data_IF_951894503482
#
_entry.id   IF_951894503482
#
_cell.length_a   1.000
_cell.length_b   1.000
_cell.length_c   1.000
_cell.angle_alpha   90.00
_cell.angle_beta   90.00
_cell.angle_gamma   90.00
#
_symmetry.space_group_name_H-M   'P 1'
#
loop_
_entity.id
_entity.type
_entity.pdbx_description
1 polymer ?
#
# COMPACT_ATOMS: atom_id res chain seq x y z
N UNK A 1 -15.26 8.27 -29.83
CA UNK A 1 -14.75 9.34 -30.32
C UNK A 1 -15.15 10.04 -31.22
N UNK A 2 -14.84 11.41 -31.36
CA UNK A 2 -15.56 12.30 -32.34
C UNK A 2 -14.74 12.22 -34.00
N UNK A 3 -13.62 11.49 -34.05
CA UNK A 3 -12.70 11.36 -35.39
C UNK A 3 -13.48 10.25 -36.51
N UNK A 4 -13.30 10.90 -36.98
CA UNK A 4 -13.44 9.98 -38.69
C UNK A 4 -12.38 8.71 -38.27
N UNK A 5 -12.82 7.37 -38.94
CA UNK A 5 -11.89 6.13 -38.72
C UNK A 5 -10.83 6.69 -39.91
N UNK A 6 -10.69 7.51 -40.71
CA UNK A 6 -9.52 7.67 -41.52
C UNK A 6 -8.38 8.57 -40.59
N UNK A 7 -8.89 9.43 -39.85
CA UNK A 7 -7.67 10.39 -38.79
C UNK A 7 -7.36 9.19 -37.85
N UNK A 8 -8.53 8.54 -37.01
CA UNK A 8 -8.05 7.54 -36.28
C UNK A 8 -6.42 6.56 -36.97
N UNK A 9 -6.90 5.96 -37.95
CA UNK A 9 -5.92 5.25 -38.77
C UNK A 9 -4.40 6.00 -38.63
N UNK A 10 -4.62 7.22 -39.24
CA UNK A 10 -3.37 8.05 -39.47
C UNK A 10 -2.85 8.63 -38.51
N UNK A 11 -3.08 8.96 -37.22
CA UNK A 11 -2.83 9.15 -36.31
C UNK A 11 -2.28 8.03 -35.60
N UNK A 12 -2.78 6.81 -35.54
CA UNK A 12 -2.52 5.27 -34.78
C UNK A 12 -1.04 5.04 -36.26
N UNK A 13 -1.03 5.03 -37.30
CA UNK A 13 0.22 5.24 -38.03
C UNK A 13 1.07 5.90 -37.39
N UNK A 14 0.87 7.04 -37.58
CA UNK A 14 2.03 8.34 -37.06
C UNK A 14 2.76 7.77 -35.68
N UNK A 15 1.59 7.32 -34.74
CA UNK A 15 2.31 7.24 -33.53
C UNK A 15 3.01 5.96 -33.31
N UNK A 16 2.61 4.81 -34.39
CA UNK A 16 3.37 3.33 -34.91
C UNK A 16 5.09 3.60 -35.48
N UNK A 17 4.87 5.02 -36.28
CA UNK A 17 6.23 5.37 -36.60
C UNK A 17 7.06 6.22 -35.98
N UNK A 18 6.61 6.58 -34.66
CA UNK A 18 7.64 7.24 -33.46
C UNK A 18 7.57 6.47 -32.47
N UNK A 19 7.60 5.10 -33.07
CA UNK A 19 7.30 3.87 -31.57
C UNK A 19 6.76 4.14 -30.47
N UNK A 20 5.81 4.58 -30.51
CA UNK A 20 4.81 5.07 -29.35
C UNK A 20 3.57 3.79 -28.79
N UNK A 21 3.69 2.96 -30.73
CA UNK A 21 2.47 1.96 -30.75
C UNK A 21 3.44 0.39 -30.93
N UNK A 22 2.77 -0.47 -30.17
CA UNK A 22 3.56 -1.76 -30.91
C UNK A 22 2.94 -2.11 -33.02
N UNK A 23 3.36 -2.84 -33.40
CA UNK A 23 3.35 -2.73 -34.59
C UNK A 23 1.73 -3.43 -34.92
N UNK A 24 1.43 -4.63 -34.21
CA UNK A 24 0.53 -5.41 -34.62
C UNK A 24 -0.95 -4.92 -33.82
N UNK A 25 -1.13 -3.91 -32.94
CA UNK A 25 -1.75 -3.81 -31.94
C UNK A 25 -1.88 -2.35 -31.55
N UNK A 26 -3.02 -1.90 -30.87
CA UNK A 26 -2.62 -0.42 -30.43
C UNK A 26 -2.24 -0.62 -29.02
N UNK A 27 -1.59 -0.84 -28.65
CA UNK A 27 -1.20 -1.14 -27.22
C UNK A 27 -0.15 -0.01 -27.39
N UNK A 28 0.72 0.27 -25.88
CA UNK A 28 1.44 1.20 -26.13
C UNK A 28 2.73 0.45 -25.53
N UNK A 29 4.21 1.12 -26.59
CA UNK A 29 5.30 0.29 -26.20
C UNK A 29 5.74 0.49 -24.75
N UNK A 30 6.29 0.03 -23.96
CA UNK A 30 6.45 -0.09 -22.67
C UNK A 30 7.79 0.81 -22.33
N UNK A 31 8.75 1.19 -23.29
CA UNK A 31 9.74 2.00 -23.27
C UNK A 31 9.04 3.66 -23.63
N UNK A 32 7.70 4.42 -24.28
CA UNK A 32 7.52 5.10 -24.39
C UNK A 32 7.97 6.54 -23.22
N UNK A 33 7.82 5.55 -21.99
CA UNK A 33 7.82 6.56 -20.76
C UNK A 33 8.11 5.62 -19.70
N UNK A 34 8.48 6.53 -18.38
CA UNK A 34 8.43 5.68 -17.27
C UNK A 34 7.95 6.67 -16.39
N UNK A 35 7.44 5.92 -15.22
CA UNK A 35 6.68 6.85 -13.63
C UNK A 35 7.56 6.24 -12.51
N UNK A 36 8.11 7.56 -11.65
CA UNK A 36 8.70 7.15 -10.74
C UNK A 36 7.91 6.76 -9.90
N UNK A 37 7.91 5.64 -8.67
CA UNK A 37 6.97 5.54 -7.52
C UNK A 37 8.25 5.37 -6.30
N UNK A 38 7.47 6.13 -4.86
CA UNK A 38 8.41 6.54 -4.08
C UNK A 38 7.25 5.92 -2.77
N UNK A 39 7.46 5.01 -2.33
CA UNK A 39 7.04 5.17 -0.87
C UNK A 39 7.31 5.12 0.31
N UNK A 40 6.91 6.38 0.92
CA UNK A 40 7.42 6.83 2.13
C UNK A 40 7.05 5.42 3.28
N UNK A 41 8.00 4.78 4.20
CA UNK A 41 7.37 3.80 5.21
C UNK A 41 8.18 4.22 6.16
N UNK A 42 8.04 3.63 7.38
CA UNK A 42 8.12 4.05 8.98
C UNK A 42 9.29 3.63 8.98
N UNK A 43 9.98 2.79 8.31
CA UNK A 43 11.49 2.25 8.29
C UNK A 43 11.89 2.43 6.99
N UNK A 44 11.46 2.70 6.03
CA UNK A 44 12.34 2.52 4.69
C UNK A 44 12.03 3.48 3.68
N UNK A 45 12.19 3.97 2.85
CA UNK A 45 11.65 4.23 1.94
C UNK A 45 11.70 3.37 0.07
N UNK A 46 11.33 3.01 -0.37
CA UNK A 46 11.46 2.16 -1.66
C UNK A 46 11.12 2.91 -2.41
N UNK A 47 11.88 3.21 -4.09
CA UNK A 47 11.41 3.53 -4.91
C UNK A 47 11.24 2.28 -5.99
N UNK A 48 10.41 2.42 -6.66
CA UNK A 48 10.19 1.89 -7.95
C UNK A 48 10.10 2.71 -9.57
N UNK A 49 10.92 2.19 -9.99
CA UNK A 49 10.69 3.14 -11.93
C UNK A 49 9.85 1.51 -12.48
N UNK A 50 8.95 2.40 -13.18
CA UNK A 50 7.88 1.37 -13.83
C UNK A 50 7.75 2.06 -15.11
N UNK A 51 7.42 1.38 -15.97
CA UNK A 51 7.33 1.90 -17.74
C UNK A 51 5.63 1.30 -17.95
N UNK A 52 5.34 1.78 -19.16
CA UNK A 52 4.20 1.85 -19.78
C UNK A 52 3.23 0.43 -19.52
N UNK A 53 3.77 -0.55 -19.23
CA UNK A 53 3.35 -1.69 -19.39
C UNK A 53 3.11 -2.08 -17.94
N UNK A 54 3.12 -1.13 -16.99
CA UNK A 54 3.18 -1.29 -15.28
C UNK A 54 4.22 -2.36 -14.84
N UNK A 55 5.40 -2.67 -16.00
CA UNK A 55 6.57 -3.80 -14.99
C UNK A 55 6.79 -2.91 -14.00
N UNK A 56 8.20 -3.29 -13.28
CA UNK A 56 8.91 -2.21 -12.43
C UNK A 56 10.37 -2.49 -13.18
N UNK A 57 10.66 -1.74 -13.79
CA UNK A 57 12.69 -1.66 -14.38
C UNK A 57 13.21 -1.48 -13.43
N UNK A 58 12.93 -0.80 -12.17
CA UNK A 58 13.90 -0.77 -10.86
C UNK A 58 13.15 -1.00 -9.81
N UNK A 59 13.50 -1.83 -8.95
CA UNK A 59 13.24 -2.04 -8.07
C UNK A 59 14.40 -1.70 -6.89
N UNK A 60 14.63 -0.87 -6.04
CA UNK A 60 15.86 -0.58 -5.19
C UNK A 60 15.30 0.55 -4.06
N UNK A 61 15.86 -0.46 -2.66
CA UNK A 61 16.04 0.24 -1.48
C UNK A 61 16.86 1.29 -1.67
N UNK A 62 16.69 2.43 -0.90
CA UNK A 62 17.63 3.77 -1.45
C UNK A 62 19.26 3.64 -0.92
N UNK A 63 19.30 2.08 -0.12
CA UNK A 63 20.65 1.38 0.34
C UNK A 63 21.60 1.32 -0.87
N UNK A 64 20.72 0.80 -1.99
CA UNK A 64 21.10 -0.19 -3.45
C UNK A 64 21.42 1.34 -4.26
N UNK A 65 20.59 2.53 -4.02
CA UNK A 65 20.93 3.44 -5.23
C UNK A 65 22.42 4.17 -4.44
N UNK A 66 22.89 3.81 -3.47
CA UNK A 66 23.92 4.66 -3.25
C UNK A 66 23.95 5.97 -2.29
N UNK A 67 22.25 6.24 -2.23
CA UNK A 67 21.62 7.25 -1.53
C UNK A 67 21.31 7.13 0.05
N UNK A 68 21.79 5.47 0.36
CA UNK A 68 21.16 5.48 1.63
C UNK A 68 22.44 5.56 2.84
N UNK A 69 23.46 5.96 2.65
CA UNK A 69 24.38 6.65 3.20
C UNK A 69 23.69 8.22 4.09
N UNK A 70 22.71 8.52 3.79
CA UNK A 70 22.05 9.44 4.21
C UNK A 70 21.55 9.22 4.88
N UNK A 71 20.21 7.71 4.32
CA UNK A 71 19.24 7.32 5.57
C UNK A 71 19.46 6.35 6.59
N UNK A 72 20.88 5.61 6.40
CA UNK A 72 21.31 4.58 7.24
C UNK A 72 22.27 5.22 8.57
N UNK A 73 22.55 6.80 8.69
CA UNK A 73 23.51 7.15 9.25
C UNK A 73 22.43 7.99 10.55
N UNK A 74 21.63 8.89 10.33
CA UNK A 74 21.05 9.75 10.81
C UNK A 74 19.91 9.16 10.77
N UNK A 75 19.04 8.74 10.56
CA UNK A 75 17.74 8.46 10.27
C UNK A 75 17.29 6.89 11.14
N UNK A 76 17.98 6.57 11.03
CA UNK A 76 18.28 5.24 11.42
C UNK A 76 18.97 4.36 12.46
N UNK A 77 19.74 5.75 12.64
CA UNK A 77 21.24 4.59 13.49
C UNK A 77 20.88 5.77 14.83
N UNK A 78 20.08 5.78 15.44
CA UNK A 78 20.80 5.34 17.09
C UNK A 78 21.39 3.82 17.55
N UNK A 79 21.45 3.27 16.41
CA UNK A 79 22.43 1.94 16.53
C UNK A 79 23.26 1.11 15.78
N UNK A 80 24.34 0.69 16.33
CA UNK A 80 25.65 0.32 15.88
C UNK A 80 25.34 -0.71 14.91
N UNK A 81 26.03 -1.05 13.91
CA UNK A 81 26.20 -2.13 12.63
C UNK A 81 24.88 -3.10 12.27
N UNK A 82 24.35 -3.06 11.21
CA UNK A 82 23.17 -3.93 10.73
C UNK A 82 23.84 -5.18 10.76
N UNK A 83 23.57 -6.03 12.15
CA UNK A 83 23.30 -7.48 11.71
C UNK A 83 21.82 -7.31 10.89
N UNK A 84 21.66 -8.13 9.90
CA UNK A 84 20.15 -8.18 9.42
C UNK A 84 18.95 -8.66 9.84
N UNK A 85 18.91 -8.15 11.18
CA UNK A 85 17.70 -8.96 12.53
C UNK A 85 17.02 -7.57 12.94
N UNK A 86 17.04 -5.89 12.49
CA UNK A 86 16.93 -4.49 13.33
C UNK A 86 16.14 -3.75 12.38
N UNK A 87 14.37 -4.18 12.08
CA UNK A 87 13.75 -3.29 12.05
C UNK A 87 13.12 -2.65 13.19
N UNK A 88 13.77 -1.57 13.01
CA UNK A 88 12.90 -0.37 14.06
C UNK A 88 12.21 0.48 13.86
N UNK A 89 10.79 0.13 14.33
CA UNK A 89 9.86 1.31 14.26
C UNK A 89 10.67 2.70 14.72
N UNK A 90 10.77 3.49 13.09
CA UNK A 90 11.42 4.79 13.37
C UNK A 90 10.15 5.88 13.70
N UNK A 91 10.06 6.22 15.00
CA UNK A 91 9.05 7.11 15.21
C UNK A 91 9.69 8.55 14.94
N UNK A 92 9.85 9.10 13.50
CA UNK A 92 9.84 10.31 13.38
C UNK A 92 8.95 11.67 13.96
N UNK A 93 9.69 11.75 14.98
CA UNK A 93 8.72 13.19 15.71
C UNK A 93 9.52 14.71 15.83
N UNK A 94 10.25 14.65 15.13
CA UNK A 94 11.14 16.08 15.67
C UNK A 94 11.50 16.50 14.25
N UNK A 95 10.98 18.16 14.39
CA UNK A 95 11.67 19.06 12.96
C UNK A 95 13.18 18.49 12.09
N UNK A 96 14.16 18.29 12.71
CA UNK A 96 15.15 17.47 12.54
C UNK A 96 14.72 16.09 11.32
N UNK A 97 13.95 15.19 12.40
CA UNK A 97 14.06 14.48 10.92
C UNK A 97 12.71 14.91 9.98
N UNK A 98 11.89 15.64 10.27
CA UNK A 98 11.41 16.32 8.90
C UNK A 98 11.96 16.85 7.28
N UNK A 99 13.37 17.55 8.68
CA UNK A 99 14.47 18.29 7.61
C UNK A 99 15.18 16.94 7.05
N UNK A 100 15.91 16.11 7.76
CA UNK A 100 16.38 14.53 7.07
C UNK A 100 15.69 13.88 5.90
N UNK A 101 14.32 13.59 6.17
CA UNK A 101 13.23 12.86 4.88
C UNK A 101 12.95 13.78 4.32
N UNK A 102 12.62 15.22 4.41
CA UNK A 102 12.95 15.78 2.89
C UNK A 102 14.09 15.93 2.13
N UNK A 103 15.16 16.06 2.94
CA UNK A 103 16.54 16.01 2.28
C UNK A 103 16.78 15.14 1.37
N UNK A 104 16.38 13.95 2.01
CA UNK A 104 16.16 12.44 1.38
C UNK A 104 15.41 12.10 -0.05
N UNK A 105 14.41 12.82 0.04
CA UNK A 105 13.37 12.71 -0.90
C UNK A 105 14.02 13.36 -1.74
N UNK A 106 14.04 14.49 -1.64
CA UNK A 106 15.01 15.64 -2.92
C UNK A 106 15.86 14.63 -3.23
N UNK A 107 16.82 13.85 -2.49
CA UNK A 107 17.88 13.65 -3.02
C UNK A 107 17.39 12.35 -4.30
N UNK A 108 16.87 11.94 -3.76
CA UNK A 108 16.16 10.83 -4.55
C UNK A 108 15.37 11.39 -5.59
N UNK A 109 14.53 12.55 -5.58
CA UNK A 109 13.91 13.50 -6.85
C UNK A 109 14.60 13.95 -7.74
N UNK A 110 15.90 14.72 -7.10
CA UNK A 110 17.29 14.74 -7.88
C UNK A 110 17.76 13.93 -8.87
N UNK A 111 18.30 13.09 -8.33
CA UNK A 111 18.75 11.75 -8.69
C UNK A 111 17.66 11.31 -10.31
N UNK A 112 16.97 10.84 -9.92
CA UNK A 112 15.88 10.53 -11.27
C UNK A 112 15.52 11.94 -12.46
N UNK A 113 15.47 12.90 -11.87
CA UNK A 113 15.42 14.20 -12.83
C UNK A 113 16.63 14.72 -13.85
N UNK A 114 17.18 14.41 -13.16
CA UNK A 114 18.60 15.04 -13.71
C UNK A 114 19.07 14.04 -14.82
N UNK A 115 18.91 12.71 -14.19
CA UNK A 115 18.80 11.85 -15.12
C UNK A 115 17.69 11.86 -15.89
N UNK A 116 16.58 12.16 -16.51
CA UNK A 116 15.15 12.29 -17.40
C UNK A 116 16.43 13.31 -18.30
N UNK A 117 17.14 14.22 -18.11
CA UNK A 117 17.13 15.55 -18.28
C UNK A 117 18.48 15.38 -19.20
N UNK A 118 19.26 14.48 -19.11
CA UNK A 118 21.02 14.22 -18.74
C UNK A 118 20.89 13.63 -20.87
N UNK A 119 19.45 13.44 -20.97
CA UNK A 119 18.99 12.16 -22.27
C UNK A 119 18.55 12.83 -23.08
N UNK A 120 18.31 14.36 -23.27
CA UNK A 120 18.84 14.97 -24.41
C UNK A 120 19.90 15.29 -25.57
N UNK A 121 20.89 14.83 -24.29
CA UNK A 121 22.19 14.44 -25.58
C UNK A 121 22.19 12.84 -26.06
N UNK A 122 22.54 13.14 -27.49
CA UNK A 122 22.20 11.90 -28.25
C UNK A 122 22.41 10.32 -28.60
N UNK A 123 23.56 10.20 -27.21
CA UNK A 123 24.44 9.23 -26.83
C UNK A 123 23.86 8.28 -25.94
N UNK A 124 22.74 8.28 -24.86
CA UNK A 124 22.24 7.63 -24.38
C UNK A 124 20.82 8.03 -24.79
N UNK A 125 19.66 7.28 -24.72
CA UNK A 125 18.30 7.44 -25.25
C UNK A 125 17.93 7.59 -23.90
N UNK A 126 17.33 9.09 -23.83
CA UNK A 126 16.45 9.25 -22.41
C UNK A 126 15.58 8.21 -21.87
N UNK A 127 15.63 7.90 -20.61
CA UNK A 127 13.94 7.60 -20.34
C UNK A 127 13.27 8.34 -20.16
N UNK A 128 12.29 8.65 -20.91
CA UNK A 128 11.10 10.25 -20.19
C UNK A 128 10.60 9.90 -19.40
N UNK A 129 10.78 10.33 -18.12
CA UNK A 129 10.13 10.59 -16.98
C UNK A 129 8.82 11.24 -17.04
N UNK A 130 7.52 10.23 -16.77
CA UNK A 130 6.21 11.06 -17.08
C UNK A 130 5.30 11.27 -16.07
N UNK A 131 5.70 10.93 -14.68
CA UNK A 131 5.44 11.26 -13.47
C UNK A 131 5.40 10.39 -12.19
N UNK A 132 5.63 11.08 -11.18
CA UNK A 132 6.06 10.85 -10.01
C UNK A 132 4.74 10.48 -9.28
N UNK A 133 4.71 9.15 -8.53
CA UNK A 133 3.89 9.07 -7.41
C UNK A 133 4.83 8.97 -6.39
N UNK A 134 4.25 9.68 -5.11
CA UNK A 134 4.57 9.47 -3.77
C UNK A 134 3.38 9.11 -3.13
N UNK A 135 3.52 7.24 -1.80
CA UNK A 135 2.88 7.03 -1.26
C UNK A 135 2.98 7.63 0.21
N UNK A 136 2.29 8.04 0.73
CA UNK A 136 2.74 8.17 2.20
C UNK A 136 1.40 7.27 3.04
N UNK A 137 2.53 6.67 4.35
CA UNK A 137 1.38 6.16 5.79
C UNK A 137 0.45 7.41 6.68
N UNK A 138 -0.99 6.94 6.54
CA UNK A 138 -1.85 8.30 6.58
C UNK A 138 -2.57 8.38 5.44
N UNK A 139 -3.33 9.17 6.24
CA UNK A 139 -4.47 10.67 5.58
C UNK A 139 -3.81 11.48 4.52
N UNK A 140 -3.93 11.18 3.40
CA UNK A 140 -4.10 12.40 2.06
C UNK A 140 -4.95 12.97 1.75
N UNK A 141 -4.79 14.60 1.54
CA UNK A 141 -5.29 15.07 0.57
C UNK A 141 -5.30 14.90 -0.85
N UNK A 142 -5.16 14.33 -1.57
CA UNK A 142 -4.87 14.06 -2.95
C UNK A 142 -5.15 15.46 -4.04
N UNK A 143 -6.16 16.47 -3.85
CA UNK A 143 -6.25 17.43 -4.05
C UNK A 143 -5.42 18.52 -3.81
N UNK A 144 -5.31 18.63 -2.10
CA UNK A 144 -4.62 19.69 -1.91
C UNK A 144 -2.60 19.49 -1.74
N UNK A 145 -2.96 18.34 -2.05
CA UNK A 145 -1.29 17.43 -2.30
C UNK A 145 -0.74 17.67 -0.74
N UNK A 146 -1.74 17.58 0.46
CA UNK A 146 -1.60 17.82 2.04
C UNK A 146 -1.44 16.00 2.08
N UNK A 147 -0.43 16.07 2.93
CA UNK A 147 -0.32 14.75 4.11
C UNK A 147 -1.24 15.58 5.42
N UNK A 148 -2.22 15.09 5.67
CA UNK A 148 -3.26 15.50 6.58
C UNK A 148 -3.15 14.93 8.29
N UNK A 149 -2.55 13.83 7.89
CA UNK A 149 -2.32 12.59 9.27
C UNK A 149 -1.38 11.68 8.81
N UNK A 150 -0.57 11.81 9.89
CA UNK A 150 0.73 10.42 9.43
C UNK A 150 0.87 10.00 11.09
N UNK A 151 0.03 9.14 11.56
CA UNK A 151 0.72 9.13 12.95
C UNK A 151 1.59 8.22 12.98
N UNK A 152 2.38 7.49 12.11
CA UNK A 152 3.26 6.90 12.34
C UNK A 152 4.88 7.69 12.07
N UNK A 153 4.46 9.04 11.28
CA UNK A 153 5.33 9.76 10.94
C UNK A 153 5.27 11.07 11.63
N UNK A 154 5.01 11.15 12.92
CA UNK A 154 4.03 13.12 13.25
C UNK A 154 4.82 14.18 12.70
N UNK A 155 6.09 14.13 12.37
CA UNK A 155 6.44 15.41 11.76
C UNK A 155 5.89 15.59 10.66
N UNK A 156 5.63 15.03 9.44
CA UNK A 156 4.42 14.71 8.26
C UNK A 156 3.18 15.27 8.53
N UNK A 157 2.82 15.22 9.50
CA UNK A 157 1.42 15.76 10.09
C UNK A 157 0.96 17.53 9.54
N UNK A 158 0.21 17.46 8.45
CA UNK A 158 -0.55 18.74 8.44
C UNK A 158 0.85 19.55 7.08
N UNK A 159 1.20 18.89 6.30
CA UNK A 159 2.60 18.83 5.82
C UNK A 159 2.11 18.89 3.97
N UNK A 160 2.32 19.89 3.48
CA UNK A 160 2.20 20.21 1.62
C UNK A 160 3.08 19.68 1.12
N UNK A 161 2.74 18.85 0.31
CA UNK A 161 4.20 18.67 -0.89
C UNK A 161 5.14 20.24 -1.52
N UNK A 162 4.66 20.54 -1.31
CA UNK A 162 5.46 21.67 -1.76
C UNK A 162 7.02 22.36 -0.40
N UNK A 163 5.94 21.63 0.97
CA UNK A 163 6.98 22.67 1.76
C UNK A 163 8.04 21.43 2.26
N UNK A 164 8.29 19.91 1.58
CA UNK A 164 9.01 19.09 1.55
C UNK A 164 9.96 19.49 -0.07
N UNK A 165 9.70 19.78 -0.69
CA UNK A 165 10.32 20.04 -2.06
C UNK A 165 11.09 21.16 -2.03
N UNK A 166 12.57 20.87 -2.37
CA UNK A 166 13.91 22.38 -2.37
C UNK A 166 13.61 22.73 -3.35
N UNK A 167 14.26 23.88 -4.49
CA UNK A 167 13.48 25.05 -4.88
C UNK A 167 14.48 24.12 -6.15
N UNK A 168 15.80 23.60 -6.29
CA UNK A 168 16.10 22.78 -7.79
C UNK A 168 15.18 21.80 -7.90
N UNK A 169 14.42 20.81 -7.44
CA UNK A 169 13.41 19.81 -7.83
C UNK A 169 12.30 20.61 -8.50
N UNK A 170 11.78 21.48 -7.92
CA UNK A 170 10.85 22.12 -8.24
C UNK A 170 10.80 23.06 -9.55
N UNK A 171 12.14 23.73 -9.89
CA UNK A 171 12.52 23.87 -11.27
C UNK A 171 13.09 22.67 -12.22
N UNK A 172 13.48 21.55 -12.04
CA UNK A 172 13.29 20.29 -12.68
C UNK A 172 12.03 19.47 -12.56
N UNK A 173 10.91 19.33 -11.68
CA UNK A 173 9.74 18.98 -12.48
C UNK A 173 9.05 20.18 -13.32
N UNK A 174 9.45 21.43 -13.17
CA UNK A 174 8.63 22.41 -14.59
C UNK A 174 8.98 22.35 -15.80
N UNK A 175 10.60 22.16 -15.50
CA UNK A 175 11.45 22.12 -16.88
C UNK A 175 10.79 20.83 -17.74
N UNK A 176 10.59 19.95 -16.72
CA UNK A 176 10.69 19.05 -17.83
C UNK A 176 9.01 18.53 -17.80
N UNK A 177 8.08 19.51 -16.94
CA UNK A 177 6.47 19.15 -17.57
C UNK A 177 5.93 17.49 -16.62
N UNK A 178 7.13 17.13 -15.56
CA UNK A 178 7.04 16.35 -14.90
C UNK A 178 5.76 16.41 -13.47
N UNK A 179 5.09 15.92 -13.08
CA UNK A 179 4.24 16.20 -12.29
C UNK A 179 4.37 15.16 -10.83
N UNK A 180 4.10 15.50 -9.76
CA UNK A 180 3.97 14.64 -8.58
C UNK A 180 2.81 14.70 -8.20
N UNK A 181 1.98 13.57 -7.86
CA UNK A 181 0.95 12.94 -7.20
C UNK A 181 1.47 12.15 -5.87
N UNK A 182 0.53 12.89 -5.16
CA UNK A 182 0.32 12.01 -3.63
C UNK A 182 -1.03 10.95 -3.66
N UNK A 183 -0.44 9.90 -3.00
CA UNK A 183 -1.14 8.91 -2.37
C UNK A 183 -1.40 8.17 -0.89
N UNK A 184 -2.52 7.60 -0.76
CA UNK A 184 -2.25 7.06 0.23
C UNK A 184 -1.62 5.09 0.19
N UNK A 185 -0.64 4.55 0.93
CA UNK A 185 -0.28 3.31 1.04
C UNK A 185 -1.38 2.20 0.30
N UNK A 186 -2.51 2.11 0.86
CA UNK A 186 -3.51 1.32 0.74
C UNK A 186 -4.31 1.60 -0.79
N UNK A 187 -4.25 2.75 -1.12
CA UNK A 187 -4.53 3.08 -2.58
C UNK A 187 -3.67 2.49 -3.41
N UNK A 188 -2.39 2.83 -2.82
CA UNK A 188 -0.99 2.56 -3.90
C UNK A 188 -1.02 1.02 -3.78
N UNK A 189 -0.98 0.24 -2.73
CA UNK A 189 -1.04 -1.23 -2.97
C UNK A 189 -2.16 -1.70 -3.49
N UNK A 190 -3.53 -0.98 -3.46
CA UNK A 190 -4.76 -1.87 -4.16
C UNK A 190 -4.36 -1.57 -5.57
N UNK A 191 -3.57 -0.49 -6.28
CA UNK A 191 -3.44 -0.18 -7.56
C UNK A 191 -2.40 -1.32 -8.10
N UNK A 192 -1.25 -1.68 -6.94
CA UNK A 192 -0.71 -2.60 -7.96
C UNK A 192 -1.66 -4.17 -7.67
N UNK A 193 -1.51 -4.34 -6.62
CA UNK A 193 -2.52 -5.57 -6.92
C UNK A 193 -3.84 -6.25 -8.02
N UNK A 194 -3.96 -4.74 -8.16
CA UNK A 194 -5.57 -4.98 -9.32
C UNK A 194 -4.36 -5.33 -10.87
N UNK A 195 -3.21 -4.46 -11.01
CA UNK A 195 -2.74 -4.43 -12.26
C UNK A 195 -1.74 -6.07 -12.56
N UNK A 196 -1.81 -6.51 -10.99
CA UNK A 196 -1.16 -7.85 -11.19
C UNK A 196 -2.31 -9.31 -11.03
N UNK A 197 -3.44 -9.11 -11.37
CA UNK A 197 -5.03 -8.99 -11.79
C UNK A 197 -4.66 -9.58 -13.17
N UNK A 198 -4.41 -8.31 -13.91
CA UNK A 198 -4.64 -8.17 -15.12
C UNK A 198 -3.40 -9.23 -15.98
N UNK A 199 -2.22 -9.09 -15.55
CA UNK A 199 -0.65 -9.81 -15.56
C UNK A 199 -0.94 -11.21 -15.11
N UNK A 200 -2.03 -12.00 -14.33
CA UNK A 200 -1.84 -12.88 -13.92
C UNK A 200 -2.17 -14.38 -14.83
N UNK A 201 -1.05 -14.94 -15.24
CA UNK A 201 -0.57 -15.87 -15.78
C UNK A 201 -2.14 -17.23 -15.61
N UNK A 202 -2.92 -17.21 -14.24
CA UNK A 202 -3.93 -18.07 -14.25
C UNK A 202 -4.90 -17.18 -14.83
N UNK A 203 -6.04 -18.10 -16.00
CA UNK A 203 -6.91 -17.64 -16.10
C UNK A 203 -8.26 -17.01 -15.50
N UNK A 204 -8.24 -18.10 -14.40
CA UNK A 204 -9.04 -17.76 -13.35
C UNK A 204 -8.79 -16.62 -12.15
N UNK A 205 -7.75 -16.22 -12.12
CA UNK A 205 -6.91 -14.98 -11.35
C UNK A 205 -7.07 -13.61 -12.34
N UNK A 206 -6.95 -13.89 -13.66
CA UNK A 206 -6.96 -12.87 -14.73
C UNK A 206 -8.31 -12.50 -14.73
N UNK A 207 -9.49 -13.31 -14.99
CA UNK A 207 -10.75 -12.74 -14.73
C UNK A 207 -11.23 -12.00 -14.16
N UNK A 208 -10.92 -11.96 -12.78
CA UNK A 208 -11.30 -11.07 -11.30
C UNK A 208 -10.45 -10.09 -11.47
N UNK A 209 -9.77 -9.72 -12.56
CA UNK A 209 -9.22 -7.87 -12.85
C UNK A 209 -10.33 -7.13 -13.44
N UNK A 210 -11.31 -7.98 -14.23
CA UNK A 210 -12.43 -7.48 -14.79
C UNK A 210 -13.95 -6.93 -13.69
N UNK A 211 -13.76 -7.62 -12.92
CA UNK A 211 -14.67 -7.24 -11.48
C UNK A 211 -14.67 -5.53 -11.28
N UNK A 212 -15.42 -5.21 -11.33
CA UNK A 212 -16.03 -3.84 -11.25
C UNK A 212 -15.81 -3.42 -10.04
N UNK A 213 -15.85 -4.33 -8.63
CA UNK A 213 -16.20 -4.08 -7.39
C UNK A 213 -15.40 -5.13 -6.43
N UNK A 214 -13.89 -4.57 -6.61
CA UNK A 214 -12.70 -5.12 -6.33
C UNK A 214 -12.32 -3.73 -4.82
N UNK A 215 -12.28 -4.21 -3.98
CA UNK A 215 -11.51 -4.66 -2.37
C UNK A 215 -10.64 -5.03 -2.07
N UNK A 216 -9.49 -4.30 -1.55
CA UNK A 216 -7.95 -4.73 -0.99
C UNK A 216 -7.90 -4.10 0.40
N UNK A 217 -7.45 -4.84 1.30
CA UNK A 217 -6.75 -4.73 2.64
C UNK A 217 -5.24 -4.93 2.48
N UNK A 218 -4.89 -3.60 2.58
CA UNK A 218 -3.55 -3.81 3.02
C UNK A 218 -3.14 -3.75 4.29
N UNK A 219 -2.47 -4.70 4.52
CA UNK A 219 -2.22 -4.76 6.34
C UNK A 219 -0.77 -4.41 6.28
N UNK A 220 -0.16 -3.56 6.41
CA UNK A 220 1.54 -3.04 6.92
C UNK A 220 1.53 -3.04 8.40
N UNK A 221 2.19 -1.85 8.73
CA UNK A 221 2.41 -1.31 9.93
C UNK A 221 0.88 -0.93 10.76
N UNK A 222 -0.02 -0.16 9.81
CA UNK A 222 -1.41 -0.65 10.10
C UNK A 222 -2.30 -1.48 9.23
N UNK A 223 -3.36 -0.56 9.10
CA UNK A 223 -4.84 -1.46 8.12
C UNK A 223 -5.66 -0.87 7.53
N UNK A 224 -5.40 -0.85 6.04
CA UNK A 224 -5.68 -0.02 5.27
C UNK A 224 -6.54 -0.56 4.04
N UNK A 225 -7.80 -0.01 4.17
CA UNK A 225 -8.72 -0.64 2.70
C UNK A 225 -8.80 0.82 1.42
N UNK A 226 -8.56 0.17 0.23
CA UNK A 226 -8.73 0.85 -0.67
C UNK A 226 -9.39 -0.27 -1.62
N UNK A 227 -9.90 0.49 -2.50
CA UNK A 227 -10.79 -0.40 -3.87
C UNK A 227 -11.35 0.50 -4.83
N UNK A 228 -12.57 -0.13 -5.48
CA UNK A 228 -13.24 0.27 -6.89
C UNK A 228 -14.50 -0.33 -6.51
N UNK A 229 -15.52 0.59 -6.74
CA UNK A 229 -16.80 0.55 -6.97
C UNK A 229 -16.92 0.90 -8.00
N UNK A 230 -18.00 -0.15 -8.41
CA UNK A 230 -18.96 0.36 -10.31
C UNK A 230 -17.50 0.50 -11.29
N UNK A 231 -16.35 0.11 -10.97
CA UNK A 231 -15.33 0.87 -12.04
C UNK A 231 -14.59 1.82 -11.32
N UNK A 232 -15.28 2.36 -10.55
CA UNK A 232 -14.61 3.31 -10.21
C UNK A 232 -13.69 3.70 -8.76
N UNK A 233 -12.51 4.15 -8.79
CA UNK A 233 -11.84 4.04 -7.26
C UNK A 233 -12.12 4.97 -6.67
N UNK A 234 -12.55 4.27 -4.97
CA UNK A 234 -12.96 4.73 -4.13
C UNK A 234 -12.01 5.91 -3.27
N UNK A 235 -11.89 6.95 -2.97
CA UNK A 235 -10.84 8.07 -2.36
C UNK A 235 -11.77 8.58 -1.39
N UNK A 236 -13.47 8.64 -1.39
CA UNK A 236 -14.16 9.44 0.38
C UNK A 236 -14.06 10.97 -0.47
N UNK A 237 -14.37 11.53 0.25
CA UNK A 237 -14.65 13.41 0.26
C UNK A 237 -13.15 14.20 0.00
N UNK A 238 -12.37 13.42 1.36
CA UNK A 238 -11.22 13.85 1.07
C UNK A 238 -10.23 13.19 0.80
N UNK A 239 -9.95 11.94 0.46
CA UNK A 239 -8.66 11.66 0.52
C UNK A 239 -8.39 9.91 1.60
N UNK A 240 -9.73 10.37 2.26
CA UNK A 240 -9.61 9.57 3.68
C UNK A 240 -10.59 8.03 3.59
N UNK A 241 -11.02 7.20 2.69
CA UNK A 241 -11.31 6.03 2.03
C UNK A 241 -10.80 5.03 2.79
N UNK A 242 -11.64 4.32 3.12
CA UNK A 242 -10.96 2.81 3.97
C UNK A 242 -10.06 2.88 5.32
N UNK A 243 -10.52 3.69 6.33
CA UNK A 243 -10.11 3.64 7.46
C UNK A 243 -10.50 2.23 8.29
N UNK A 244 -10.50 1.08 7.65
CA UNK A 244 -11.12 0.01 8.28
C UNK A 244 -10.22 -0.54 9.52
N UNK A 245 -9.15 0.17 9.62
CA UNK A 245 -8.45 -0.84 11.00
C UNK A 245 -8.73 0.49 12.29
N UNK A 246 -9.40 1.25 12.01
CA UNK A 246 -10.13 2.66 12.68
C UNK A 246 -11.56 2.17 13.51
N UNK A 247 -11.70 1.22 12.33
CA UNK A 247 -13.28 0.84 13.40
C UNK A 247 -13.17 0.38 14.99
N UNK A 248 -14.34 0.61 15.72
CA UNK A 248 -14.34 -0.14 16.75
C UNK A 248 -14.55 -1.55 16.79
N UNK A 249 -13.64 -2.45 17.98
CA UNK A 249 -13.91 -3.78 17.52
C UNK A 249 -14.77 -4.38 18.55
N UNK A 250 -16.00 -5.18 18.12
CA UNK A 250 -16.53 -5.34 19.53
C UNK A 250 -15.91 -5.95 20.37
N UNK A 251 -16.58 -5.80 21.77
CA UNK A 251 -15.91 -6.47 22.83
C UNK A 251 -15.71 -8.03 22.69
N UNK A 252 -14.80 -8.46 22.21
CA UNK A 252 -13.95 -9.63 22.16
C UNK A 252 -13.64 -10.00 23.58
N UNK A 253 -14.85 -10.13 24.27
CA UNK A 253 -14.76 -10.77 25.80
C UNK A 253 -14.56 -12.29 25.79
N UNK A 254 -13.65 -12.33 27.11
CA UNK A 254 -13.14 -13.24 27.57
C UNK A 254 -14.51 -14.29 27.38
N UNK A 255 -15.04 -13.58 28.05
CA UNK A 255 -16.83 -14.55 28.42
C UNK A 255 -17.14 -15.20 27.10
N UNK A 256 -16.97 -14.12 26.23
CA UNK A 256 -17.51 -14.76 24.11
C UNK A 256 -16.83 -15.73 24.10
N UNK A 257 -15.34 -15.36 23.98
CA UNK A 257 -14.56 -16.69 23.89
C UNK A 257 -14.57 -18.12 24.69
N UNK A 258 -14.96 -17.79 25.78
CA UNK A 258 -15.17 -18.90 26.91
C UNK A 258 -16.65 -19.88 26.12
N UNK A 259 -17.70 -18.77 26.02
CA UNK A 259 -19.11 -19.45 25.25
C UNK A 259 -18.47 -20.32 23.84
N UNK A 260 -18.08 -19.51 22.94
CA UNK A 260 -17.16 -20.16 21.94
C UNK A 260 -16.79 -21.12 21.76
N UNK A 261 -16.08 -22.09 23.09
CA UNK A 261 -15.50 -23.21 23.22
C UNK A 261 -16.69 -24.30 23.67
N UNK A 262 -16.22 -25.78 22.72
CA UNK A 262 -17.25 -26.82 22.77
C UNK A 262 -16.78 -27.19 24.35
N UNK A 263 -15.76 -27.36 24.64
CA UNK A 263 -15.20 -27.81 25.59
C UNK A 263 -14.67 -27.06 27.06
N UNK A 264 -15.42 -27.44 27.65
CA UNK A 264 -15.64 -26.40 29.41
C UNK A 264 -13.70 -26.50 29.74
N UNK A 265 -12.83 -27.62 29.31
CA UNK A 265 -11.82 -27.39 30.10
C UNK A 265 -11.28 -26.71 29.43
N UNK A 266 -11.18 -26.37 27.43
CA UNK A 266 -10.77 -25.55 27.01
C UNK A 266 -11.27 -24.20 27.60
N UNK A 267 -12.35 -23.87 27.48
CA UNK A 267 -12.96 -22.60 28.37
C UNK A 267 -12.23 -22.47 29.48
N UNK A 268 -11.23 -23.05 30.37
CA UNK A 268 -10.71 -22.96 31.79
C UNK A 268 -9.40 -22.27 31.68
N UNK A 269 -8.77 -23.07 30.25
CA UNK A 269 -7.55 -23.21 30.01
C UNK A 269 -7.01 -21.67 29.45
N UNK A 270 -8.32 -21.22 29.37
CA UNK A 270 -7.70 -19.75 28.77
C UNK A 270 -7.17 -18.32 29.64
N UNK A 271 -6.00 -18.46 29.71
CA UNK A 271 -4.88 -17.42 30.36
C UNK A 271 -6.29 -16.10 30.93
N UNK A 272 -6.70 -15.69 31.64
CA UNK A 272 -7.24 -14.35 32.16
C UNK A 272 -5.99 -13.13 31.98
N UNK A 273 -5.09 -13.55 32.33
CA UNK A 273 -3.95 -12.27 32.22
C UNK A 273 -3.86 -11.96 31.21
N UNK A 274 -4.18 -12.79 30.36
CA UNK A 274 -3.75 -12.54 28.75
C UNK A 274 -4.58 -11.84 27.77
N UNK A 275 -5.56 -11.38 28.26
CA UNK A 275 -6.70 -10.99 27.44
C UNK A 275 -7.24 -9.41 27.91
N UNK A 276 -6.22 -8.85 28.33
CA UNK A 276 -7.03 -7.56 28.57
C UNK A 276 -6.39 -6.62 27.63
N UNK A 277 -7.46 -6.25 26.95
CA UNK A 277 -7.56 -5.42 25.85
C UNK A 277 -7.79 -3.78 26.34
N UNK A 278 -8.11 -3.75 27.01
CA UNK A 278 -8.57 -2.73 28.37
C UNK A 278 -7.25 -1.38 28.52
N UNK A 279 -6.23 -1.72 27.81
CA UNK A 279 -5.33 -0.69 27.71
C UNK A 279 -5.09 -0.34 26.48
N UNK A 280 -5.19 -0.88 25.55
CA UNK A 280 -4.76 -0.57 24.08
C UNK A 280 -5.29 0.11 23.30
N UNK A 281 -4.30 1.41 23.69
CA UNK A 281 -4.95 2.69 22.52
C UNK A 281 -4.46 2.92 21.26
N UNK A 282 -5.25 3.10 20.10
CA UNK A 282 -4.45 3.69 18.90
C UNK A 282 -3.90 4.70 19.00
N UNK A 283 -2.65 5.33 18.66
CA UNK A 283 -2.01 6.71 19.14
C UNK A 283 -3.07 7.35 17.74
N UNK A 284 -3.62 7.49 16.83
CA UNK A 284 -4.46 7.74 15.74
C UNK A 284 -5.85 8.44 16.06
N UNK A 285 -6.67 7.57 16.66
CA UNK A 285 -8.31 7.69 17.07
C UNK A 285 -8.60 7.57 18.45
N UNK A 286 -7.25 7.09 19.31
CA UNK A 286 -7.03 7.25 20.60
C UNK A 286 -7.96 6.67 21.25
N UNK A 287 -8.28 5.21 20.59
CA UNK A 287 -9.57 4.23 20.80
C UNK A 287 -9.02 2.60 20.98
N UNK A 288 -9.66 1.96 21.65
CA UNK A 288 -9.39 0.90 21.28
C UNK A 288 -10.05 0.43 19.95
N UNK A 289 -9.22 0.37 18.77
CA UNK A 289 -9.97 -0.25 17.42
C UNK A 289 -9.19 -1.20 16.50
N UNK A 290 -9.31 -1.43 16.12
CA UNK A 290 -9.26 -2.96 14.85
C UNK A 290 -7.50 -3.38 14.92
N UNK A 291 -7.03 -1.77 14.52
CA UNK A 291 -5.50 -1.92 14.72
C UNK A 291 -4.87 -1.85 15.92
N UNK A 292 -5.39 -1.29 16.46
CA UNK A 292 -4.61 -1.32 17.94
C UNK A 292 -4.52 -2.90 18.51
N UNK A 293 -5.39 -3.61 18.61
CA UNK A 293 -5.90 -4.69 18.86
C UNK A 293 -4.99 -5.86 18.44
N UNK A 294 -4.55 -5.85 16.81
CA UNK A 294 -3.95 -6.98 16.10
C UNK A 294 -2.42 -5.87 16.15
N UNK A 295 -2.13 -4.82 16.52
CA UNK A 295 -0.47 -4.50 16.75
C UNK A 295 -0.27 -4.60 17.96
N UNK A 296 -1.26 -4.63 19.29
CA UNK A 296 -0.72 -4.63 20.30
C UNK A 296 -0.35 -6.37 20.95
N UNK A 297 -1.44 -7.28 19.99
CA UNK A 297 -1.22 -8.38 20.30
C UNK A 297 0.03 -9.13 19.30
N UNK A 298 0.48 -8.70 18.48
CA UNK A 298 1.16 -8.88 17.01
C UNK A 298 2.59 -8.93 17.79
N UNK A 299 2.83 -7.70 18.11
CA UNK A 299 3.87 -6.50 18.41
C UNK A 299 4.07 -6.17 19.65
N UNK A 300 3.17 -6.23 21.11
CA UNK A 300 3.16 -5.88 22.59
C UNK A 300 3.33 -6.91 23.48
N UNK A 301 2.91 -8.27 22.65
CA UNK A 301 2.60 -9.65 23.75
C UNK A 301 3.82 -10.23 24.70
N UNK A 302 5.01 -9.52 24.48
CA UNK A 302 6.22 -10.57 25.21
C UNK A 302 7.17 -9.84 25.59
N UNK A 303 8.06 -10.19 26.48
CA UNK A 303 9.32 -9.40 26.65
C UNK A 303 10.42 -8.34 25.85
N UNK A 304 9.95 -7.12 26.37
CA UNK A 304 10.44 -6.27 25.26
C UNK A 304 12.05 -6.68 24.65
N UNK A 305 12.92 -6.88 25.83
CA UNK A 305 14.26 -6.95 25.26
C UNK A 305 14.24 -8.22 24.02
N UNK A 306 14.07 -9.47 24.06
CA UNK A 306 13.56 -10.67 23.75
C UNK A 306 12.54 -9.82 22.30
N UNK A 307 11.92 -9.57 22.48
CA UNK A 307 11.14 -8.75 20.98
C UNK A 307 11.61 -8.01 19.98
N UNK A 308 12.73 -6.91 20.77
CA UNK A 308 13.73 -5.89 19.86
C UNK A 308 14.49 -6.69 18.74
N UNK A 309 14.73 -8.34 19.18
CA UNK A 309 16.00 -8.88 18.37
C UNK A 309 15.51 -9.57 17.32
N UNK A 310 13.79 -9.57 17.36
CA UNK A 310 13.27 -10.57 16.15
C UNK A 310 12.69 -9.53 15.26
N UNK A 311 13.02 -10.02 13.63
CA UNK A 311 11.92 -9.71 12.48
C UNK A 311 10.29 -9.84 12.78
N UNK A 312 10.38 -8.96 11.90
CA UNK A 312 8.31 -8.89 12.11
C UNK A 312 7.87 -10.27 11.55
N UNK A 313 8.52 -10.67 10.98
CA UNK A 313 8.34 -12.25 9.96
C UNK A 313 8.10 -13.37 11.78
N UNK A 314 9.75 -13.00 12.38
CA UNK A 314 9.83 -14.32 13.09
C UNK A 314 8.72 -13.55 14.59
N UNK A 315 8.52 -12.63 14.67
CA UNK A 315 7.28 -12.11 15.58
C UNK A 315 6.23 -12.43 14.81
N UNK A 316 5.68 -12.05 14.13
CA UNK A 316 4.24 -13.02 13.50
C UNK A 316 4.31 -14.61 13.76
N UNK A 317 5.38 -14.87 13.18
CA UNK A 317 5.23 -16.53 13.35
C UNK A 317 5.72 -16.90 14.52
N UNK A 318 6.05 -16.88 15.26
CA UNK A 318 6.04 -16.57 16.93
C UNK A 318 4.41 -16.40 17.59
N UNK A 319 4.20 -15.52 17.32
CA UNK A 319 2.31 -15.38 17.50
C UNK A 319 1.93 -16.32 16.86
N UNK A 320 1.55 -16.45 15.74
CA UNK A 320 0.76 -17.51 15.42
C UNK A 320 0.93 -18.99 15.66
N UNK A 321 1.87 -19.26 16.57
CA UNK A 321 2.36 -20.72 16.82
C UNK A 321 1.38 -20.17 18.67
N UNK A 322 1.15 -19.24 19.43
CA UNK A 322 0.09 -19.31 20.01
C UNK A 322 -1.26 -19.64 19.64
N UNK A 323 -1.41 -20.74 20.04
CA UNK A 323 -3.42 -21.27 19.97
C UNK A 323 -3.93 -19.89 19.87
N UNK A 324 -4.34 -20.01 21.11
CA UNK A 324 -4.81 -18.30 21.62
C UNK A 324 -4.50 -16.97 20.77
N UNK A 325 -3.72 -16.65 19.99
CA UNK A 325 -3.31 -15.51 19.93
C UNK A 325 -3.61 -15.67 18.42
N UNK A 326 -3.46 -17.29 17.98
CA UNK A 326 -4.29 -17.20 16.51
C UNK A 326 -5.82 -17.40 16.10
N UNK A 327 -6.45 -17.70 17.45
CA UNK A 327 -7.94 -17.85 17.63
C UNK A 327 -8.33 -16.45 17.07
N UNK A 328 -7.76 -15.73 18.48
CA UNK A 328 -7.79 -14.25 18.48
C UNK A 328 -7.78 -13.47 16.96
N UNK A 329 -6.68 -13.70 16.75
CA UNK A 329 -6.40 -13.03 15.20
C UNK A 329 -6.92 -13.31 14.00
N UNK A 330 -7.64 -14.84 13.92
CA UNK A 330 -8.75 -15.11 13.02
C UNK A 330 -10.18 -14.35 13.30
N UNK A 331 -10.62 -14.02 14.92
CA UNK A 331 -11.85 -13.00 15.39
C UNK A 331 -11.90 -12.11 14.60
N UNK A 332 -10.57 -11.25 15.02
CA UNK A 332 -10.31 -9.88 14.27
C UNK A 332 -10.44 -9.51 12.93
N UNK A 333 -9.91 -11.09 12.11
CA UNK A 333 -10.14 -10.67 10.54
C UNK A 333 -11.32 -10.91 10.15
N UNK A 334 -11.65 -11.89 10.64
CA UNK A 334 -13.44 -12.47 10.39
C UNK A 334 -14.01 -11.42 10.65
N UNK A 335 -14.05 -10.75 11.54
CA UNK A 335 -14.91 -9.31 11.88
C UNK A 335 -14.61 -8.44 10.80
N UNK A 336 -13.43 -8.10 10.24
CA UNK A 336 -13.01 -6.89 9.30
C UNK A 336 -13.78 -7.45 7.75
N UNK A 337 -13.19 -8.94 7.57
CA UNK A 337 -13.47 -9.14 6.44
C UNK A 337 -15.05 -9.26 6.44
N UNK A 338 -16.12 -9.95 7.47
CA UNK A 338 -17.42 -9.84 7.24
C UNK A 338 -18.19 -8.72 7.47
N UNK A 339 -17.51 -7.08 7.99
CA UNK A 339 -17.59 -5.95 7.81
C UNK A 339 -17.78 -5.34 6.28
N UNK A 340 -16.19 -5.81 5.57
CA UNK A 340 -16.31 -5.19 4.15
C UNK A 340 -17.22 -5.89 3.65
N UNK A 341 -17.46 -7.20 3.56
CA UNK A 341 -18.53 -8.11 2.55
C UNK A 341 -20.26 -7.32 2.72
N UNK A 342 -20.18 -7.01 4.27
CA UNK A 342 -21.70 -6.65 4.34
C UNK A 342 -21.93 -5.02 4.00
N UNK A 343 -20.94 -4.71 4.14
CA UNK A 343 -20.83 -2.93 3.86
C UNK A 343 -21.34 -2.35 2.56
N UNK A 344 -20.33 -3.62 1.79
CA UNK A 344 -19.74 -2.69 0.31
C UNK A 344 -20.26 -4.21 -0.65
N UNK A 345 -20.65 -5.46 -0.24
CA UNK A 345 -20.78 -6.43 -1.20
C UNK A 345 -19.84 -6.48 -2.24
N UNK A 346 -18.30 -7.16 -2.39
CA UNK A 346 -17.19 -6.61 -3.39
C UNK A 346 -17.57 -7.96 -4.07
N UNK A 347 -17.34 -7.92 -5.30
CA UNK A 347 -17.35 -9.08 -6.04
C UNK A 347 -15.69 -10.05 -5.21
N UNK A 348 -14.53 -9.12 -5.64
CA UNK A 348 -13.72 -9.77 -4.88
C UNK A 348 -12.87 -8.79 -3.69
N UNK A 349 -12.50 -9.35 -3.06
CA UNK A 349 -11.69 -8.67 -1.82
C UNK A 349 -10.03 -9.23 -2.02
N UNK A 350 -9.01 -8.83 -1.92
CA UNK A 350 -7.87 -9.04 -2.12
C UNK A 350 -7.12 -8.47 -0.65
N UNK A 351 -6.93 -9.74 0.22
CA UNK A 351 -6.31 -9.39 1.21
C UNK A 351 -4.71 -9.87 1.17
N UNK A 352 -3.74 -8.60 1.48
CA UNK A 352 -2.57 -8.50 1.47
C UNK A 352 -1.63 -7.50 2.01
N UNK A 353 0.05 -7.61 2.25
CA UNK A 353 0.86 -7.13 3.46
C UNK A 353 0.94 -8.25 3.97
N UNK A 354 2.16 -7.87 4.97
CA UNK A 354 3.10 -8.70 5.81
C UNK A 354 2.14 -9.83 6.66
N UNK A 355 0.91 -9.30 6.90
CA UNK A 355 0.37 -10.59 8.03
C UNK A 355 -0.13 -11.86 7.02
N UNK A 356 -0.81 -11.63 5.58
CA UNK A 356 -0.63 -12.75 4.95
C UNK A 356 0.52 -13.11 4.40
N UNK A 357 1.45 -12.68 4.67
CA UNK A 357 2.40 -13.52 4.06
C UNK A 357 3.64 -14.21 5.55
N UNK A 358 3.23 -13.49 6.25
CA UNK A 358 4.04 -14.36 7.59
C UNK A 358 3.19 -15.45 8.06
N UNK A 359 2.39 -15.33 7.99
CA UNK A 359 0.83 -16.18 8.16
C UNK A 359 -0.05 -17.16 7.52
N UNK A 360 0.45 -17.54 6.99
CA UNK A 360 -0.23 -18.39 5.74
C UNK A 360 -1.32 -19.18 6.19
N UNK A 361 -1.03 -19.63 7.53
CA UNK A 361 -2.19 -20.59 8.05
C UNK A 361 -3.68 -19.77 8.03
N UNK A 362 -3.66 -18.80 8.21
CA UNK A 362 -5.22 -17.93 8.17
C UNK A 362 -5.94 -18.20 6.99
N UNK A 363 -5.43 -18.82 5.54
CA UNK A 363 -5.87 -18.63 4.66
C UNK A 363 -6.61 -20.40 4.91
N UNK A 364 -6.30 -21.25 5.55
CA UNK A 364 -7.11 -22.37 6.06
C UNK A 364 -8.76 -22.22 6.36
N UNK A 365 -8.35 -21.07 7.22
CA UNK A 365 -9.97 -20.64 7.77
C UNK A 365 -10.36 -19.67 7.11
N UNK A 366 -10.00 -18.86 6.04
CA UNK A 366 -10.64 -17.93 5.37
C UNK A 366 -11.89 -18.03 5.16
N UNK A 367 -12.20 -19.19 4.38
CA UNK A 367 -13.65 -19.61 3.82
C UNK A 367 -14.55 -19.27 5.25
N UNK A 368 -14.21 -19.91 6.77
CA UNK A 368 -14.97 -20.39 7.67
C UNK A 368 -14.94 -18.79 8.39
N UNK A 369 -13.88 -17.85 8.09
CA UNK A 369 -14.23 -16.61 8.59
C UNK A 369 -15.23 -15.69 7.96
N UNK A 370 -14.89 -16.08 6.30
CA UNK A 370 -16.14 -15.07 5.37
C UNK A 370 -17.83 -15.79 5.91
N UNK A 371 -17.82 -17.03 5.88
CA UNK A 371 -19.41 -17.56 6.11
C UNK A 371 -19.71 -17.12 7.27
N UNK A 372 -19.15 -17.40 8.84
CA UNK A 372 -19.43 -16.92 10.08
C UNK A 372 -19.64 -15.48 10.30
N UNK A 373 -19.34 -14.55 9.23
CA UNK A 373 -19.01 -13.28 9.67
C UNK A 373 -19.68 -12.42 8.84
N UNK A 374 -20.09 -12.45 7.62
CA UNK A 374 -21.10 -12.37 6.56
C UNK A 374 -22.09 -13.01 6.33
N UNK A 375 -23.47 -12.06 5.86
CA UNK A 375 -24.69 -12.63 5.30
C UNK A 375 -24.43 -13.50 4.05
N UNK A 376 -24.91 -14.61 4.10
CA UNK A 376 -24.95 -16.31 3.66
C UNK A 376 -24.80 -15.70 1.81
N UNK A 377 -25.32 -14.84 1.69
CA UNK A 377 -26.04 -14.48 -0.07
C UNK A 377 -24.59 -13.63 -0.32
N UNK A 378 -24.23 -12.36 0.13
CA UNK A 378 -22.80 -11.62 -0.06
C UNK A 378 -21.93 -12.21 0.40
N UNK A 379 -21.49 -13.00 1.25
CA UNK A 379 -20.02 -13.69 1.29
C UNK A 379 -19.91 -14.97 0.39
N UNK A 380 -21.13 -15.26 -0.03
CA UNK A 380 -21.08 -16.63 -0.94
C UNK A 380 -20.69 -16.14 -2.11
N UNK A 381 -20.87 -14.84 -2.72
CA UNK A 381 -20.40 -13.62 -4.12
C UNK A 381 -19.15 -13.35 -3.78
N UNK A 382 -18.73 -13.17 -2.93
CA UNK A 382 -17.58 -12.22 -2.81
C UNK A 382 -16.25 -13.82 -2.36
N UNK A 383 -15.20 -13.33 -4.16
CA UNK A 383 -14.24 -14.08 -3.81
C UNK A 383 -12.94 -13.25 -2.85
N UNK A 384 -12.28 -14.33 -1.90
CA UNK A 384 -11.33 -13.81 -1.38
C UNK A 384 -10.23 -13.84 -1.50
N UNK A 385 -9.20 -13.37 -1.59
CA UNK A 385 -7.66 -13.71 -2.49
C UNK A 385 -6.76 -13.17 -1.74
N UNK A 386 -5.07 -14.00 -1.78
CA UNK A 386 -3.88 -13.32 -1.58
C UNK A 386 -3.77 -12.72 -2.32
N UNK A 387 -2.94 -11.18 -2.01
CA UNK A 387 -2.67 -10.18 -2.81
C UNK A 387 -1.37 -10.77 -2.87
N UNK A 388 -0.13 -10.03 -4.24
CA UNK A 388 1.03 -10.57 -4.57
C UNK A 388 1.89 -10.64 -3.54
N UNK A 389 3.06 -11.30 -3.20
CA UNK A 389 4.31 -11.30 -2.44
C UNK A 389 5.24 -10.65 -3.34
N UNK A 390 5.07 -9.15 -3.24
CA UNK A 390 6.49 -8.25 -3.87
C UNK A 390 6.30 -7.11 -2.46
N UNK A 391 7.77 -6.97 -2.37
CA UNK A 391 8.52 -6.14 -0.98
C UNK A 391 7.86 -4.78 -1.54
N UNK A 392 8.20 -4.44 -2.98
CA UNK A 392 7.93 -2.96 -3.61
C UNK A 392 6.51 -2.67 -4.22
N UNK A 393 5.67 -3.44 -3.87
CA UNK A 393 3.84 -3.49 -4.17
C UNK A 393 3.61 -1.98 -4.17
N UNK A 394 3.79 -1.28 -2.66
CA UNK A 394 3.41 0.14 -2.78
C UNK A 394 4.24 1.07 -3.75
N UNK A 395 5.62 1.06 -4.21
CA UNK A 395 5.80 1.78 -4.35
C UNK A 395 5.56 1.55 -6.12
N UNK A 396 5.48 0.71 -6.29
CA UNK A 396 5.01 0.46 -8.22
C UNK A 396 3.20 0.56 -8.22
N UNK A 397 2.67 0.82 -6.90
CA UNK A 397 1.47 1.28 -6.96
C UNK A 397 1.42 2.56 -6.78
N UNK A 398 2.25 3.33 -6.28
CA UNK A 398 2.67 5.11 -6.46
C UNK A 398 2.91 5.47 -7.87
N UNK A 399 4.04 4.99 -8.25
CA UNK A 399 3.80 5.11 -10.14
C UNK A 399 3.11 4.59 -11.05
N UNK A 400 2.09 3.92 -10.86
CA UNK A 400 0.68 3.96 -11.23
C UNK A 400 -0.34 4.68 -10.73
N UNK A 401 -0.22 5.10 -9.63
CA UNK A 401 -1.19 6.12 -9.44
C UNK A 401 -0.88 7.67 -9.48
N UNK A 402 0.36 8.01 -10.50
CA UNK A 402 0.91 9.10 -11.08
C UNK A 402 0.48 8.94 -12.41
N UNK A 403 0.28 7.67 -13.28
CA UNK A 403 -0.09 7.37 -14.50
C UNK A 403 -1.24 7.64 -14.31
N UNK A 404 -2.57 6.82 -13.75
CA UNK A 404 -3.40 7.13 -13.74
C UNK A 404 -4.17 8.85 -13.86
N UNK A 405 -3.22 9.45 -12.86
CA UNK A 405 -3.93 11.04 -12.48
C UNK A 405 -2.81 11.97 -14.04
N UNK A 406 -2.30 11.16 -15.11
CA UNK A 406 -1.87 11.71 -15.64
C UNK A 406 -2.97 11.75 -17.37
N UNK A 407 -3.22 10.42 -16.65
CA UNK A 407 -3.54 9.82 -18.28
C UNK A 407 -5.01 9.58 -18.23
N UNK A 408 -5.83 10.28 -17.21
CA UNK A 408 -7.50 9.97 -17.36
C UNK A 408 -7.75 11.32 -17.14
N UNK A 409 -8.68 11.11 -17.77
CA UNK A 409 -9.03 12.96 -18.92
C UNK A 409 -10.11 13.51 -17.89
N UNK A 410 -10.37 13.08 -17.06
CA UNK A 410 -10.96 13.54 -15.76
C UNK A 410 -10.17 13.20 -14.48
N UNK A 411 -10.06 14.44 -13.97
CA UNK A 411 -9.11 14.19 -12.84
C UNK A 411 -9.56 13.78 -11.42
N UNK A 412 -11.14 13.62 -11.38
CA UNK A 412 -11.49 13.12 -10.66
C UNK A 412 -11.80 11.71 -10.38
N UNK A 413 -11.96 10.86 -11.71
CA UNK A 413 -11.99 9.47 -11.54
C UNK A 413 -11.40 8.79 -12.56
N UNK A 414 -10.90 7.78 -11.57
CA UNK A 414 -10.24 6.85 -12.73
C UNK A 414 -11.10 5.52 -12.69
N UNK A 415 -11.90 5.35 -13.95
CA UNK A 415 -12.92 4.62 -14.27
C UNK A 415 -12.58 3.82 -15.36
N UNK A 416 -12.01 2.24 -14.57
CA UNK A 416 -11.90 0.81 -15.36
C UNK A 416 -12.82 0.42 -15.89
N UNK A 417 -14.48 0.41 -15.96
CA UNK A 417 -15.35 0.68 -16.63
C UNK A 417 -15.72 0.82 -18.41
N UNK A 418 -14.46 1.87 -18.45
CA UNK A 418 -14.21 2.37 -19.87
C UNK A 418 -12.88 2.05 -20.38
N UNK A 419 -12.06 0.70 -19.58
CA UNK A 419 -11.27 0.21 -20.52
C UNK A 419 -11.27 -1.32 -20.58
#
# INVERSE_FOLDING_TARGET
SGFSWPTVSRLCEELRNRNYLAKDDLSLLPTVGYMLGIAVGTREIKVSLVDFAFQPVLRKRLRELGLGKLLDRDLLSARNEPKEAEEDYICLNSSQDLEKLAETLNNVLLAFLQTARASEDTSNPALPLVGIGIAFPGAVDTQKKQICACPNIPCLNEKNLDSLLCADVRTLLESLDVRVELCHNAEAGFLHEKEQLFHATDPVRRSLAESQNILCVYHGTGIGLSGCMAGRLLRGNNGFFGEIGHILSPDFSLQRLKSECTDQAQAAAIPEDKIPLSGCRCPFCQKTCLESLIRARVFESENLEVFKQKTDRERLHTFAQNEWNFKLLKQYIGFMVGTIINLFNPEVLILTGRLYDCVPEIWNSMNILKSGNSLSYSGSRCTIIPGSKRDNSVAVGAAISAYYHKYSYRTEEINWAKH
#
